data_IF_858767204297
#
_entry.id   IF_858767204297
#
_cell.length_a   1.000
_cell.length_b   1.000
_cell.length_c   1.000
_cell.angle_alpha   90.00
_cell.angle_beta   90.00
_cell.angle_gamma   90.00
#
_symmetry.space_group_name_H-M   'P 1'
#
loop_
_entity.id
_entity.type
_entity.pdbx_description
1 polymer ?
#
# COMPACT_ATOMS: atom_id res chain seq x y z
N UNK A 1 -29.82 -6.39 27.69
CA UNK A 1 -30.06 -7.29 27.66
C UNK A 1 -29.48 -8.33 26.17
N UNK A 2 -28.82 -9.15 26.37
CA UNK A 2 -28.02 -10.02 25.26
C UNK A 2 -27.75 -10.09 24.00
N UNK A 3 -26.86 -9.79 22.92
CA UNK A 3 -26.69 -10.49 21.88
C UNK A 3 -24.85 -10.31 21.92
N UNK A 4 -24.26 -11.30 22.22
CA UNK A 4 -24.56 -13.30 21.60
C UNK A 4 -24.29 -13.50 20.48
N UNK A 5 -23.09 -13.23 19.62
CA UNK A 5 -22.72 -13.81 18.34
C UNK A 5 -21.32 -13.64 18.48
N UNK A 6 -20.21 -14.55 19.07
CA UNK A 6 -19.14 -14.34 18.54
C UNK A 6 -18.90 -15.72 17.46
N UNK A 7 -20.03 -15.43 16.13
CA UNK A 7 -19.53 -15.97 14.93
C UNK A 7 -19.38 -15.35 14.07
N UNK A 8 -18.06 -16.14 13.75
CA UNK A 8 -17.02 -16.01 12.78
C UNK A 8 -18.54 -15.19 11.55
N UNK A 9 -18.19 -13.94 10.99
CA UNK A 9 -18.95 -13.96 9.68
C UNK A 9 -18.75 -15.68 8.46
N UNK A 10 -19.79 -14.98 7.52
CA UNK A 10 -19.70 -16.23 6.68
C UNK A 10 -18.88 -16.39 6.05
N UNK A 11 -17.82 -17.95 5.67
CA UNK A 11 -16.80 -18.15 5.03
C UNK A 11 -17.21 -17.06 3.51
N UNK A 12 -18.37 -17.36 2.98
CA UNK A 12 -18.83 -16.97 1.76
C UNK A 12 -18.28 -15.24 1.77
N UNK A 13 -18.85 -14.70 2.30
CA UNK A 13 -18.26 -13.08 3.04
C UNK A 13 -17.36 -12.61 3.10
N UNK A 14 -16.69 -13.77 3.64
CA UNK A 14 -15.09 -13.62 4.05
C UNK A 14 -14.22 -13.65 2.79
N UNK A 15 -14.49 -14.15 1.95
CA UNK A 15 -14.11 -14.26 0.64
C UNK A 15 -14.31 -13.37 0.09
N UNK A 16 -15.50 -12.70 -0.74
CA UNK A 16 -16.10 -11.55 -1.14
C UNK A 16 -15.34 -10.33 -0.55
N UNK A 17 -14.98 -10.18 0.96
CA UNK A 17 -14.07 -8.85 0.95
C UNK A 17 -12.80 -9.05 1.16
N UNK A 18 -12.25 -10.65 1.01
CA UNK A 18 -10.28 -10.28 0.21
C UNK A 18 -10.88 -9.86 -0.86
N UNK A 19 -11.45 -10.69 -1.83
CA UNK A 19 -11.69 -10.13 -3.53
C UNK A 19 -11.73 -8.85 -3.59
N UNK A 20 -12.60 -7.80 -2.73
CA UNK A 20 -12.42 -6.46 -2.73
C UNK A 20 -11.02 -6.01 -2.49
N UNK A 21 -10.39 -6.49 -1.21
CA UNK A 21 -9.47 -5.84 -0.63
C UNK A 21 -8.28 -5.85 -1.81
N UNK A 22 -8.09 -7.28 -2.36
CA UNK A 22 -7.21 -7.66 -3.67
C UNK A 22 -7.54 -6.34 -4.88
N UNK A 23 -8.60 -6.22 -4.86
CA UNK A 23 -8.83 -5.25 -6.32
C UNK A 23 -8.20 -3.46 -5.54
N UNK A 24 -8.61 -3.39 -4.48
CA UNK A 24 -8.29 -1.87 -3.79
C UNK A 24 -6.86 -1.62 -3.89
N UNK A 25 -5.77 -3.23 -3.38
CA UNK A 25 -4.45 -2.38 -3.29
C UNK A 25 -3.94 -2.09 -4.92
N UNK A 26 -4.61 -3.02 -5.83
CA UNK A 26 -4.26 -2.51 -7.82
C UNK A 26 -4.18 -1.09 -7.49
N UNK A 27 -5.63 -0.33 -7.01
CA UNK A 27 -6.34 1.20 -6.53
C UNK A 27 -4.59 2.03 -6.34
N UNK A 28 -4.28 1.33 -5.20
CA UNK A 28 -3.15 2.07 -4.09
C UNK A 28 -1.96 1.80 -5.14
N UNK A 29 -1.61 1.28 -6.00
CA UNK A 29 -0.49 1.04 -6.89
C UNK A 29 -0.57 2.70 -8.01
N UNK A 30 -1.82 2.63 -7.97
CA UNK A 30 -2.27 3.68 -9.51
C UNK A 30 -2.17 4.87 -8.61
N UNK A 31 -2.71 4.90 -7.31
CA UNK A 31 -2.43 6.14 -6.80
C UNK A 31 -1.00 6.41 -6.37
N UNK A 32 -0.02 5.65 -5.85
CA UNK A 32 1.27 5.61 -5.19
C UNK A 32 2.17 6.14 -6.97
N UNK A 33 1.70 5.44 -8.16
CA UNK A 33 2.21 5.72 -8.92
C UNK A 33 2.43 7.23 -9.27
N UNK A 34 1.05 7.67 -9.51
CA UNK A 34 0.21 9.22 -9.60
C UNK A 34 0.83 10.10 -8.51
N UNK A 35 1.46 9.79 -7.50
CA UNK A 35 1.94 10.47 -6.77
C UNK A 35 3.17 10.84 -6.85
N UNK A 36 4.17 9.21 -7.28
CA UNK A 36 5.48 9.51 -7.64
C UNK A 36 5.62 10.24 -8.97
N UNK A 37 5.31 9.96 -9.86
CA UNK A 37 6.07 10.35 -11.25
C UNK A 37 6.20 11.57 -11.95
N UNK A 38 4.88 12.54 -10.95
CA UNK A 38 5.39 13.91 -11.47
C UNK A 38 6.20 14.57 -11.02
N UNK A 39 6.54 14.20 -9.56
CA UNK A 39 8.37 14.39 -8.74
C UNK A 39 9.16 14.12 -9.63
N UNK A 40 9.51 12.76 -10.08
CA UNK A 40 10.30 12.11 -10.56
C UNK A 40 10.43 12.95 -12.64
N UNK A 41 9.68 13.29 -12.64
CA UNK A 41 9.08 13.83 -14.22
C UNK A 41 10.52 15.40 -13.73
N UNK A 42 9.55 16.04 -12.65
CA UNK A 42 10.28 17.84 -12.61
C UNK A 42 12.05 17.79 -11.71
N UNK A 43 12.33 16.42 -10.77
CA UNK A 43 13.26 16.24 -10.41
C UNK A 43 14.78 15.68 -11.25
N UNK A 44 14.08 14.79 -12.75
CA UNK A 44 14.88 15.03 -13.74
C UNK A 44 15.52 16.12 -14.17
N UNK A 45 15.01 17.39 -14.32
CA UNK A 45 14.95 18.43 -14.80
C UNK A 45 16.24 18.98 -13.70
N UNK A 46 16.98 18.74 -12.84
CA UNK A 46 17.50 19.22 -11.75
C UNK A 46 18.63 18.25 -10.96
N UNK A 47 18.38 17.18 -10.92
CA UNK A 47 19.45 15.86 -10.70
C UNK A 47 19.23 14.86 -11.63
N UNK A 48 20.43 14.41 -11.42
CA UNK A 48 20.10 12.67 -12.63
C UNK A 48 18.79 11.75 -12.17
N UNK A 49 18.91 11.00 -13.13
CA UNK A 49 17.80 9.90 -13.43
C UNK A 49 17.80 9.22 -12.10
N UNK A 50 18.70 8.73 -11.12
CA UNK A 50 19.13 7.80 -10.11
C UNK A 50 18.37 8.67 -9.03
N UNK A 51 18.90 9.82 -8.79
CA UNK A 51 18.29 10.84 -7.86
C UNK A 51 16.87 10.93 -7.75
N UNK A 52 16.33 11.23 -9.09
CA UNK A 52 15.58 11.94 -9.03
C UNK A 52 14.56 10.81 -9.26
N UNK A 53 14.45 9.40 -9.46
CA UNK A 53 13.87 8.30 -9.01
C UNK A 53 13.68 8.46 -7.30
N UNK A 54 15.38 7.95 -6.63
CA UNK A 54 15.06 8.08 -4.90
C UNK A 54 14.17 8.91 -4.56
N UNK A 55 14.22 10.18 -4.74
CA UNK A 55 13.43 11.49 -4.23
C UNK A 55 12.24 11.10 -4.80
N UNK A 56 11.65 10.62 -5.99
CA UNK A 56 10.18 11.39 -6.27
C UNK A 56 9.84 9.73 -5.51
N UNK A 57 10.54 8.62 -5.45
CA UNK A 57 9.93 7.61 -4.36
C UNK A 57 9.43 8.00 -2.92
N UNK A 58 10.77 8.37 -2.43
CA UNK A 58 10.04 8.77 -1.08
C UNK A 58 9.14 10.03 -0.65
N UNK A 59 9.31 11.19 -1.74
CA UNK A 59 7.79 11.63 -1.57
C UNK A 59 6.90 11.13 -1.87
N UNK A 60 6.45 10.35 -3.07
CA UNK A 60 5.06 9.85 -3.12
C UNK A 60 4.83 8.93 -2.09
N UNK A 61 5.74 8.11 -1.47
CA UNK A 61 5.98 7.09 -0.20
C UNK A 61 5.15 7.84 0.34
N UNK A 62 5.66 8.99 1.30
CA UNK A 62 5.61 9.87 2.21
C UNK A 62 3.91 10.78 1.90
N UNK A 63 3.19 11.47 0.65
CA UNK A 63 2.27 11.32 0.37
C UNK A 63 1.45 10.37 0.62
N UNK A 64 1.95 9.11 0.12
CA UNK A 64 0.90 8.05 0.11
C UNK A 64 0.61 7.64 1.42
N UNK A 65 1.21 7.72 2.11
CA UNK A 65 1.62 7.33 3.70
C UNK A 65 -0.09 8.53 4.64
N UNK A 66 0.39 9.83 3.93
CA UNK A 66 -0.45 10.33 4.47
C UNK A 66 -1.81 10.52 4.35
N UNK A 67 -2.34 9.88 2.70
CA UNK A 67 -3.58 10.06 3.07
C UNK A 67 -4.28 9.21 3.91
N UNK A 68 -3.86 8.21 4.42
CA UNK A 68 -4.09 7.18 5.93
C UNK A 68 -4.36 7.80 6.90
N UNK A 69 -4.38 9.09 7.19
CA UNK A 69 -5.12 9.98 8.17
C UNK A 69 -5.86 9.49 8.84
N UNK A 70 -6.71 9.66 7.97
CA UNK A 70 -8.32 9.13 8.96
C UNK A 70 -7.98 7.36 9.35
N UNK A 71 -7.45 6.57 8.67
CA UNK A 71 -7.51 4.84 9.18
C UNK A 71 -6.65 4.87 10.50
N UNK A 72 -5.56 5.88 10.59
CA UNK A 72 -4.58 5.59 12.10
C UNK A 72 -4.75 6.99 12.98
N UNK A 73 -5.91 7.43 12.64
CA UNK A 73 -5.64 8.47 13.65
C UNK A 73 -4.75 9.45 13.76
N UNK A 74 -4.35 10.43 12.77
CA UNK A 74 -3.24 11.27 12.54
C UNK A 74 -2.16 10.91 13.17
N UNK A 75 -1.77 9.28 13.80
CA UNK A 75 -0.70 8.73 13.90
C UNK A 75 0.76 8.91 12.92
N UNK A 76 1.56 9.92 12.64
CA UNK A 76 2.23 10.31 11.92
C UNK A 76 3.34 9.08 11.98
N UNK A 77 3.55 8.55 12.89
CA UNK A 77 4.46 7.60 12.82
C UNK A 77 4.08 6.10 12.14
N UNK A 78 2.67 5.76 12.56
CA UNK A 78 2.07 4.66 11.73
C UNK A 78 1.94 5.23 9.79
N UNK A 79 1.79 6.51 9.88
CA UNK A 79 1.52 6.85 8.87
C UNK A 79 2.46 7.22 7.42
N UNK A 80 3.82 7.51 8.53
CA UNK A 80 4.92 7.95 7.81
C UNK A 80 5.54 6.97 7.16
N UNK A 81 5.94 5.91 8.12
CA UNK A 81 6.51 5.17 8.49
C UNK A 81 6.79 3.72 7.75
N UNK A 82 5.75 2.65 8.83
CA UNK A 82 4.89 1.50 8.04
C UNK A 82 4.51 1.77 7.03
N UNK A 83 3.85 2.59 6.59
CA UNK A 83 2.51 2.49 5.43
C UNK A 83 3.44 3.51 4.49
N UNK A 84 4.14 4.81 4.79
CA UNK A 84 4.79 5.27 3.58
C UNK A 84 6.02 4.47 3.64
N UNK A 85 6.81 4.48 4.04
CA UNK A 85 8.36 3.91 3.92
C UNK A 85 8.05 2.32 3.40
N UNK A 86 7.44 1.85 4.08
CA UNK A 86 7.19 0.18 3.87
C UNK A 86 6.45 0.18 2.04
N UNK A 87 6.23 1.29 1.39
CA UNK A 87 5.91 1.32 -0.30
C UNK A 87 7.62 1.57 -0.78
N UNK A 88 8.39 1.49 -0.29
CA UNK A 88 9.38 2.07 -1.29
C UNK A 88 10.20 0.44 -1.76
N UNK A 89 10.25 -1.07 -1.42
CA UNK A 89 10.44 -2.01 -1.82
C UNK A 89 9.22 -2.34 -3.09
N UNK A 90 7.85 -2.06 -3.16
CA UNK A 90 6.88 -2.02 -4.16
C UNK A 90 7.21 -1.16 -5.68
N UNK A 91 7.76 0.59 -5.00
CA UNK A 91 8.22 1.36 -5.75
C UNK A 91 9.65 1.35 -6.73
N UNK A 92 10.05 0.46 -6.09
CA UNK A 92 11.45 -0.19 -6.04
C UNK A 92 11.07 -1.07 -7.57
N UNK A 93 10.02 -2.38 -7.51
CA UNK A 93 10.05 -3.32 -8.35
C UNK A 93 9.17 -2.92 -9.92
N UNK A 94 8.68 -1.96 -9.88
CA UNK A 94 7.99 -1.39 -10.92
C UNK A 94 8.97 -0.59 -11.46
N UNK A 95 9.81 -0.28 -11.05
CA UNK A 95 10.69 0.52 -11.43
C UNK A 95 11.86 -0.43 -12.46
N UNK A 96 12.03 -1.63 -11.18
CA UNK A 96 13.25 -2.11 -11.93
C UNK A 96 12.15 -3.28 -13.19
N UNK A 97 11.04 -3.63 -13.20
CA UNK A 97 10.29 -4.44 -13.98
C UNK A 97 9.39 -3.37 -15.41
N UNK A 98 9.36 -2.39 -15.43
CA UNK A 98 9.22 -1.69 -16.17
C UNK A 98 7.58 -1.67 -16.55
N UNK A 99 6.99 -2.24 -15.27
CA UNK A 99 5.43 -2.23 -15.02
C UNK A 99 5.14 -2.56 -13.87
N UNK A 100 3.72 -2.08 -13.73
CA UNK A 100 3.24 -1.90 -12.31
C UNK A 100 2.87 -3.12 -11.98
N UNK A 101 2.57 -4.00 -12.57
CA UNK A 101 2.28 -5.49 -12.64
C UNK A 101 3.21 -5.75 -11.14
N UNK A 102 4.41 -6.39 -11.26
CA UNK A 102 5.08 -7.34 -10.22
C UNK A 102 5.03 -6.41 -8.69
N UNK A 103 4.72 -5.41 -8.63
CA UNK A 103 4.46 -3.88 -7.83
C UNK A 103 3.27 -4.84 -7.02
N UNK A 104 1.70 -4.62 -7.74
CA UNK A 104 0.62 -5.02 -7.29
C UNK A 104 0.76 -6.74 -7.13
N UNK A 105 1.36 -7.46 -7.91
CA UNK A 105 1.29 -8.77 -6.90
C UNK A 105 1.74 -8.93 -5.96
N UNK A 106 3.35 -8.47 -5.81
CA UNK A 106 4.10 -8.91 -4.38
C UNK A 106 3.05 -7.82 -3.28
N UNK A 107 2.48 -6.73 -3.58
CA UNK A 107 2.01 -5.99 -2.49
C UNK A 107 0.42 -6.58 -1.98
N UNK A 108 -0.32 -7.45 -2.87
CA UNK A 108 -1.37 -8.61 -2.49
C UNK A 108 -1.23 -9.59 -2.03
N UNK A 109 0.26 -10.41 -2.05
CA UNK A 109 1.08 -11.24 -1.56
C UNK A 109 1.20 -11.04 0.10
N UNK A 110 2.25 -9.46 0.38
CA UNK A 110 2.40 -9.18 1.54
C UNK A 110 1.56 -8.98 2.17
N UNK A 111 0.17 -8.46 1.53
CA UNK A 111 -0.68 -8.11 2.65
C UNK A 111 -1.55 -9.28 3.02
N UNK A 112 -1.85 -9.80 2.29
CA UNK A 112 -2.31 -11.10 2.44
C UNK A 112 -1.96 -12.24 3.42
N UNK A 113 -0.35 -12.35 3.44
CA UNK A 113 0.53 -13.31 3.99
C UNK A 113 0.48 -12.75 5.27
N UNK A 114 0.29 -11.03 5.53
CA UNK A 114 0.97 -10.69 6.43
C UNK A 114 -0.92 -11.07 7.71
N UNK A 115 -1.71 -10.50 7.17
CA UNK A 115 -3.06 -10.61 7.79
C UNK A 115 -3.59 -12.27 7.88
N UNK A 116 -2.67 -12.86 7.13
CA UNK A 116 -3.21 -14.49 7.11
C UNK A 116 -3.14 -14.89 9.04
N UNK A 117 -2.11 -14.78 9.42
CA UNK A 117 -2.55 -15.05 11.04
C UNK A 117 -3.65 -13.93 11.65
N UNK A 118 -3.64 -13.27 11.56
CA UNK A 118 -5.02 -12.31 12.09
C UNK A 118 -6.16 -13.17 11.63
N UNK A 119 -6.49 -12.96 10.29
CA UNK A 119 -7.80 -13.93 9.86
C UNK A 119 -7.63 -14.93 10.32
N UNK A 120 -7.18 -16.12 10.12
CA UNK A 120 -6.97 -17.34 10.93
C UNK A 120 -7.29 -17.14 12.72
N UNK A 121 -6.51 -16.58 13.51
CA UNK A 121 -6.68 -16.77 14.99
C UNK A 121 -7.74 -15.71 15.88
N UNK A 122 -8.61 -14.55 14.70
CA UNK A 122 -9.82 -13.70 15.07
C UNK A 122 -9.37 -12.68 15.73
N UNK A 123 -8.03 -12.64 15.65
CA UNK A 123 -7.21 -11.45 16.52
C UNK A 123 -6.98 -10.40 15.55
#
# INVERSE_FOLDING_TARGET
MTNGATGSEPVATQLIRLFWICISLIGEEIITAALTLPFVSLLMKRVNKRQAWIYGAIIGSLLFGMLHFRAYDWNLYQMLVPIGLGRLPFTWLWVKSDSLWPAVVTHILYDVLIFLPAILLGI
#
